data_IF_473482709941
#
_entry.id   IF_473482709941
#
_cell.length_a   1.000
_cell.length_b   1.000
_cell.length_c   1.000
_cell.angle_alpha   90.00
_cell.angle_beta   90.00
_cell.angle_gamma   90.00
#
_symmetry.space_group_name_H-M   'P 1'
#
loop_
_entity.id
_entity.type
_entity.pdbx_description
1 polymer ?
#
# COMPACT_ATOMS: atom_id res chain seq x y z
N UNK A 1 16.93 14.49 13.40
CA UNK A 1 17.85 13.64 13.23
C UNK A 1 17.54 13.08 11.44
N UNK A 2 18.06 13.95 10.53
CA UNK A 2 17.45 13.79 9.12
C UNK A 2 19.22 13.02 8.22
N UNK A 3 19.64 12.33 8.99
CA UNK A 3 21.08 12.44 8.95
C UNK A 3 21.30 10.55 8.19
N UNK A 4 19.78 10.02 8.31
CA UNK A 4 20.02 8.63 7.53
C UNK A 4 19.55 8.34 6.33
N UNK A 5 19.53 9.36 5.72
CA UNK A 5 19.12 9.36 4.04
C UNK A 5 20.55 8.61 2.87
N UNK A 6 21.62 8.39 3.63
CA UNK A 6 22.65 7.85 3.00
C UNK A 6 23.16 6.52 2.63
N UNK A 7 22.62 5.37 2.96
CA UNK A 7 22.64 3.94 2.86
C UNK A 7 22.14 3.47 1.75
N UNK A 8 21.42 3.96 1.14
CA UNK A 8 20.72 2.94 -0.30
C UNK A 8 20.04 3.98 -1.06
N UNK A 9 20.60 4.85 -1.56
CA UNK A 9 20.16 5.94 -2.53
C UNK A 9 20.56 7.19 -2.58
N UNK A 10 20.56 8.01 -3.71
CA UNK A 10 21.33 9.39 -4.15
C UNK A 10 20.24 10.41 -2.66
N UNK A 11 21.73 11.13 -2.02
CA UNK A 11 20.91 12.16 -1.01
C UNK A 11 20.10 13.15 -1.77
N UNK A 12 18.36 12.78 -1.55
CA UNK A 12 18.34 14.14 -1.79
C UNK A 12 17.71 15.16 -0.59
N UNK A 13 17.27 16.61 -1.24
CA UNK A 13 17.26 17.66 -0.08
C UNK A 13 16.03 17.37 0.55
N UNK A 14 15.87 17.91 1.98
CA UNK A 14 14.43 17.70 2.75
C UNK A 14 13.23 18.43 2.19
N UNK A 15 13.37 19.41 1.52
CA UNK A 15 12.46 20.16 0.22
C UNK A 15 12.19 19.21 -0.66
N UNK A 16 12.84 18.85 -1.28
CA UNK A 16 12.22 17.89 -2.40
C UNK A 16 11.71 16.68 -2.03
N UNK A 17 12.02 15.94 -0.69
CA UNK A 17 11.56 14.73 -0.35
C UNK A 17 9.82 15.07 0.34
N UNK A 18 9.89 16.36 0.62
CA UNK A 18 8.70 16.83 1.21
C UNK A 18 7.90 17.20 0.15
N UNK A 19 8.40 17.76 -0.75
CA UNK A 19 7.30 17.87 -1.76
C UNK A 19 7.13 16.68 -3.18
N UNK A 20 7.70 15.73 -2.96
CA UNK A 20 7.32 14.39 -3.13
C UNK A 20 6.25 14.23 -2.89
N UNK A 21 6.57 13.92 -1.07
CA UNK A 21 5.69 13.16 -0.56
C UNK A 21 4.03 14.02 -0.57
N UNK A 22 4.32 15.10 -0.52
CA UNK A 22 2.91 15.53 -0.85
C UNK A 22 2.21 15.73 -1.87
N UNK A 23 2.90 15.69 -3.06
CA UNK A 23 2.66 15.38 -4.37
C UNK A 23 1.73 13.57 -4.27
N UNK A 24 2.75 12.97 -3.66
CA UNK A 24 2.02 11.75 -3.76
C UNK A 24 0.68 11.08 -3.18
N UNK A 25 0.59 12.04 -1.85
CA UNK A 25 -0.41 12.39 -0.91
C UNK A 25 -1.77 12.79 -1.56
N UNK A 26 -1.62 14.08 -2.11
CA UNK A 26 -2.36 14.61 -3.01
C UNK A 26 -3.11 13.45 -4.63
N UNK A 27 -1.94 13.17 -4.95
CA UNK A 27 -2.71 12.27 -6.34
C UNK A 27 -3.44 10.97 -5.54
N UNK A 28 -3.01 9.88 -4.44
CA UNK A 28 -3.19 9.02 -3.84
C UNK A 28 -4.69 9.88 -2.80
N UNK A 29 -4.94 10.97 -2.41
CA UNK A 29 -6.27 11.32 -1.96
C UNK A 29 -7.33 11.40 -3.22
N UNK A 30 -7.00 11.99 -4.52
CA UNK A 30 -7.57 12.52 -5.60
C UNK A 30 -8.00 11.13 -6.06
N UNK A 31 -7.08 10.21 -6.48
CA UNK A 31 -7.77 8.60 -6.95
C UNK A 31 -8.45 7.56 -5.65
N UNK A 32 -8.65 8.04 -4.70
CA UNK A 32 -9.08 7.84 -3.45
C UNK A 32 -10.95 8.36 -4.24
N UNK A 33 -10.71 9.68 -3.50
CA UNK A 33 -11.91 10.15 -3.98
C UNK A 33 -12.66 10.21 -5.45
N UNK A 34 -12.05 9.81 -6.45
CA UNK A 34 -12.18 9.55 -8.15
C UNK A 34 -13.56 8.70 -8.10
N UNK A 35 -14.77 9.07 -8.61
CA UNK A 35 -15.75 7.95 -8.09
C UNK A 35 -15.23 6.52 -9.55
N UNK A 36 -15.81 5.31 -9.13
CA UNK A 36 -15.85 4.32 -9.73
C UNK A 36 -17.26 4.42 -10.61
N UNK A 37 -16.72 3.80 -11.66
CA UNK A 37 -17.89 3.33 -12.72
C UNK A 37 -18.90 2.36 -11.98
N UNK A 38 -18.84 1.88 -10.91
CA UNK A 38 -19.47 1.07 -9.78
C UNK A 38 -20.74 1.96 -8.95
N UNK A 39 -20.52 3.44 -8.96
CA UNK A 39 -21.40 4.23 -8.60
C UNK A 39 -21.28 4.18 -6.71
N UNK A 40 -20.04 3.36 -6.19
CA UNK A 40 -19.74 2.91 -4.95
C UNK A 40 -18.79 4.40 -3.99
N UNK A 41 -19.84 5.49 -3.20
CA UNK A 41 -19.29 5.86 -2.76
C UNK A 41 -18.57 5.66 -0.85
N UNK A 42 -18.57 5.05 -0.98
CA UNK A 42 -17.89 4.29 0.13
C UNK A 42 -16.72 4.83 0.64
N UNK A 43 -16.17 5.86 0.78
CA UNK A 43 -14.73 6.25 1.37
C UNK A 43 -14.51 5.60 2.83
N UNK A 44 -15.27 5.54 3.49
CA UNK A 44 -15.46 5.45 5.02
C UNK A 44 -14.52 4.37 5.14
N UNK A 45 -15.00 2.83 4.75
CA UNK A 45 -14.01 1.49 5.05
C UNK A 45 -12.61 1.92 4.48
N UNK A 46 -12.49 2.75 3.44
CA UNK A 46 -10.88 2.62 2.72
C UNK A 46 -10.17 3.51 3.66
N UNK A 47 -10.93 4.58 4.19
CA UNK A 47 -10.14 5.33 5.24
C UNK A 47 -9.80 4.35 6.67
N UNK A 48 -10.67 3.02 6.75
CA UNK A 48 -10.47 3.03 7.92
C UNK A 48 -9.00 2.14 7.64
N UNK A 49 -9.24 1.20 7.04
CA UNK A 49 -8.14 0.07 6.48
C UNK A 49 -7.16 0.63 6.11
N UNK A 50 -6.87 2.13 5.62
CA UNK A 50 -5.89 2.55 5.75
C UNK A 50 -5.08 2.83 7.36
N UNK A 51 -5.86 3.25 8.42
CA UNK A 51 -5.60 3.45 9.07
C UNK A 51 -5.23 2.07 10.64
N UNK A 52 -6.21 1.24 9.60
CA UNK A 52 -5.81 0.05 10.80
C UNK A 52 -4.59 -0.85 9.94
N UNK A 53 -3.97 -0.33 8.30
CA UNK A 53 -2.78 -0.97 7.60
C UNK A 53 -1.49 -0.37 8.41
N UNK A 54 -1.96 1.24 8.62
CA UNK A 54 -0.72 1.98 9.12
C UNK A 54 -0.54 1.68 10.99
N UNK A 55 -1.38 1.38 11.48
CA UNK A 55 -0.82 1.01 12.83
C UNK A 55 -0.33 -0.25 12.91
N UNK A 56 -1.55 -1.40 12.05
CA UNK A 56 -0.32 -2.72 11.81
C UNK A 56 0.62 -2.61 11.63
N UNK A 57 0.93 -2.00 10.88
CA UNK A 57 2.36 -2.29 10.52
C UNK A 57 3.59 -1.11 11.46
N UNK A 58 3.19 -0.55 11.79
CA UNK A 58 3.93 0.09 13.31
C UNK A 58 3.86 -1.03 14.39
N UNK A 59 3.14 -1.46 14.72
CA UNK A 59 3.11 -2.01 16.06
C UNK A 59 3.85 -3.56 15.74
N UNK A 60 3.53 -3.81 14.38
CA UNK A 60 4.41 -5.45 13.88
C UNK A 60 6.14 -4.69 13.35
N UNK A 61 6.56 -3.59 13.54
CA UNK A 61 7.66 -3.08 12.90
C UNK A 61 8.53 -3.81 13.55
N UNK A 62 8.33 -4.39 14.73
CA UNK A 62 9.64 -5.58 15.58
C UNK A 62 9.68 -6.93 14.99
N UNK A 63 8.90 -7.03 14.56
CA UNK A 63 8.21 -8.51 14.02
C UNK A 63 9.21 -8.65 12.75
N UNK A 64 10.12 -9.44 12.09
CA UNK A 64 10.41 -9.59 10.93
C UNK A 64 9.47 -10.36 10.17
N UNK A 65 9.56 -9.67 8.70
CA UNK A 65 8.70 -10.43 7.57
C UNK A 65 7.19 -10.83 8.17
N UNK A 66 6.77 -10.13 8.54
CA UNK A 66 5.59 -10.00 9.19
C UNK A 66 4.61 -8.24 8.42
N UNK A 67 4.20 -8.64 7.32
CA UNK A 67 3.69 -7.68 6.67
C UNK A 67 2.09 -7.51 6.56
N UNK A 68 0.94 -7.13 7.32
CA UNK A 68 -0.29 -6.99 7.19
C UNK A 68 -0.97 -6.09 6.15
N UNK A 69 0.02 -5.49 5.69
CA UNK A 69 -0.61 -4.09 4.71
C UNK A 69 -0.83 -4.94 3.23
N UNK A 70 0.59 -6.03 3.04
CA UNK A 70 0.55 -6.96 1.30
C UNK A 70 -1.35 -7.51 1.86
N UNK A 71 -1.50 -8.38 2.93
CA UNK A 71 -2.73 -8.75 3.08
C UNK A 71 -3.87 -7.43 2.13
N UNK A 72 -3.92 -6.36 2.91
CA UNK A 72 -4.66 -5.12 2.75
C UNK A 72 -5.04 -4.97 1.68
N UNK A 73 -3.55 -4.56 0.82
CA UNK A 73 -3.56 -4.40 -0.79
C UNK A 73 -4.18 -5.50 -1.81
N UNK A 74 -3.87 -6.56 -1.35
CA UNK A 74 -4.36 -7.65 -2.35
C UNK A 74 -6.03 -7.47 -2.13
N UNK A 75 -6.96 -7.20 -0.48
CA UNK A 75 -8.36 -7.16 -0.13
C UNK A 75 -8.57 -5.84 -0.96
N UNK A 76 -7.92 -4.82 -0.65
CA UNK A 76 -7.98 -3.49 -1.31
C UNK A 76 -8.54 -3.92 -2.80
N UNK A 77 -7.50 -4.16 -3.49
CA UNK A 77 -7.20 -4.34 -5.08
C UNK A 77 -8.34 -5.08 -5.65
N UNK A 78 -8.70 -5.97 -4.67
CA UNK A 78 -9.60 -7.19 -6.00
C UNK A 78 -10.98 -6.76 -5.12
N UNK A 79 -11.04 -6.25 -4.05
CA UNK A 79 -12.45 -5.74 -3.96
C UNK A 79 -12.43 -4.29 -4.79
N UNK A 80 -11.73 -2.74 -4.54
CA UNK A 80 -12.33 -1.70 -4.80
C UNK A 80 -10.96 -1.41 -6.33
N UNK A 81 -10.44 -2.29 -7.18
CA UNK A 81 -9.32 -1.95 -7.91
C UNK A 81 -8.30 -1.66 -8.10
N UNK A 82 -7.44 -1.40 -8.71
CA UNK A 82 -5.99 -1.31 -9.07
C UNK A 82 -5.98 0.41 -8.24
N UNK A 83 -7.00 1.34 -8.48
CA UNK A 83 -6.76 2.63 -8.31
C UNK A 83 -6.73 2.58 -6.70
N UNK A 84 -7.93 2.27 -6.22
CA UNK A 84 -7.86 2.20 -4.88
C UNK A 84 -7.25 1.64 -4.28
N UNK A 85 -6.42 0.02 -4.57
CA UNK A 85 -5.39 -0.28 -4.21
C UNK A 85 -3.82 0.18 -3.94
N UNK A 86 -3.77 0.76 -5.14
CA UNK A 86 -2.50 2.30 -5.08
C UNK A 86 -2.70 2.80 -4.67
N UNK A 87 -4.10 4.01 -4.38
CA UNK A 87 -4.04 5.10 -3.06
C UNK A 87 -3.68 4.52 -1.89
N UNK A 88 -4.46 3.65 -1.45
CA UNK A 88 -4.13 2.76 -0.20
C UNK A 88 -2.56 2.60 0.52
N UNK A 89 -1.53 1.89 -0.18
CA UNK A 89 -0.47 1.64 -0.76
C UNK A 89 0.39 2.75 -0.70
N UNK A 90 0.13 4.08 -1.28
CA UNK A 90 0.17 5.71 -0.66
C UNK A 90 0.31 6.12 0.38
N UNK A 91 -1.09 5.89 0.97
CA UNK A 91 -1.59 6.28 2.01
C UNK A 91 -0.79 5.96 3.41
N UNK A 92 -0.74 4.25 3.16
CA UNK A 92 -0.74 3.61 4.36
C UNK A 92 1.27 3.99 4.37
N UNK A 93 1.73 3.78 3.65
CA UNK A 93 3.31 3.91 3.39
C UNK A 93 3.72 5.75 4.27
N UNK A 94 2.67 6.55 3.44
CA UNK A 94 3.03 7.86 4.20
C UNK A 94 2.92 8.12 5.60
N UNK A 95 1.39 7.40 6.09
CA UNK A 95 1.08 7.21 6.87
C UNK A 95 1.91 6.78 8.44
N UNK A 96 2.09 5.62 8.24
CA UNK A 96 3.05 4.96 8.92
C UNK A 96 4.62 5.04 8.70
N UNK A 97 5.04 5.65 7.81
CA UNK A 97 6.96 6.60 7.48
C UNK A 97 6.69 7.38 8.35
N UNK A 98 5.78 8.63 8.86
CA UNK A 98 5.73 9.93 9.42
C UNK A 98 6.11 8.84 10.99
N UNK A 99 5.72 7.93 11.68
CA UNK A 99 6.27 6.84 12.49
C UNK A 99 7.64 6.35 12.57
N UNK A 100 7.60 5.77 11.81
CA UNK A 100 8.67 4.45 11.18
C UNK A 100 10.23 5.69 10.51
N UNK A 101 9.92 6.81 9.93
CA UNK A 101 11.11 7.67 9.44
C UNK A 101 11.02 7.05 7.41
N UNK A 102 10.98 8.18 7.06
CA UNK A 102 10.78 8.46 5.70
C UNK A 102 12.08 8.23 4.93
N UNK A 103 12.30 7.45 3.82
CA UNK A 103 13.47 7.69 3.09
C UNK A 103 13.10 7.23 1.43
N UNK A 104 13.81 6.97 0.94
CA UNK A 104 13.98 6.48 -0.53
C UNK A 104 13.04 4.92 -0.65
N UNK A 105 13.44 4.38 0.37
CA UNK A 105 12.40 2.70 0.54
C UNK A 105 10.94 3.17 0.85
N UNK A 106 10.27 4.50 1.04
CA UNK A 106 9.17 4.51 0.98
C UNK A 106 8.49 4.53 -0.51
N UNK A 107 9.29 4.58 -1.72
CA UNK A 107 8.94 5.01 -2.81
C UNK A 107 9.12 3.55 -3.14
N UNK A 108 10.23 2.53 -3.14
CA UNK A 108 9.26 1.11 -3.16
C UNK A 108 8.87 0.23 -2.73
N UNK A 109 8.65 0.86 -1.64
CA UNK A 109 7.01 0.32 -0.76
C UNK A 109 6.36 0.29 -1.12
N UNK A 110 6.02 1.85 -1.59
CA UNK A 110 4.85 2.34 -2.70
C UNK A 110 4.89 1.20 -3.84
N UNK A 111 5.41 1.45 -4.59
CA UNK A 111 5.61 1.07 -6.05
C UNK A 111 5.07 -0.95 -5.60
N UNK A 112 5.65 -1.49 -3.96
CA UNK A 112 5.86 -3.27 -4.49
C UNK A 112 4.34 -3.28 -4.04
N UNK A 113 3.77 -2.54 -2.53
CA UNK A 113 2.52 -2.52 -2.56
C UNK A 113 1.15 -2.10 -3.69
N UNK A 114 1.65 -0.94 -4.53
CA UNK A 114 1.04 -0.82 -5.53
C UNK A 114 0.84 -2.54 -6.58
N UNK A 115 1.60 -2.34 -6.80
CA UNK A 115 1.93 -3.44 -7.48
C UNK A 115 1.49 -5.12 -7.04
N UNK A 116 1.41 -5.13 -5.91
CA UNK A 116 0.03 -6.39 -5.44
C UNK A 116 -1.19 -5.98 -5.64
N UNK A 117 -1.59 -4.62 -5.57
CA UNK A 117 -2.63 -4.59 -5.39
C UNK A 117 -3.08 -4.49 -6.77
N UNK A 118 -2.82 -3.89 -7.97
CA UNK A 118 -3.04 -3.43 -9.28
C UNK A 118 -3.06 -5.28 -9.79
N UNK A 119 -2.06 -6.47 -9.49
CA UNK A 119 -2.16 -7.50 -9.73
C UNK A 119 -3.56 -8.61 -9.09
N UNK A 120 -3.82 -8.15 -7.65
CA UNK A 120 -5.04 -8.67 -7.07
C UNK A 120 -6.18 -8.10 -7.68
N UNK A 121 -6.31 -6.62 -8.28
CA UNK A 121 -7.40 -6.19 -8.99
C UNK A 121 -7.63 -7.37 -10.13
N UNK A 122 -6.69 -7.80 -10.77
CA UNK A 122 -6.76 -9.12 -11.91
C UNK A 122 -7.79 -9.91 -11.46
N UNK A 123 -7.45 -10.32 -10.00
CA UNK A 123 -8.00 -11.85 -9.51
C UNK A 123 -9.28 -11.46 -8.45
N UNK A 124 -10.00 -12.47 -9.44
CA UNK A 124 -11.17 -12.27 -7.56
C UNK A 124 -10.91 -13.41 -6.57
N UNK A 125 -11.68 -12.55 -5.43
CA UNK A 125 -10.67 -12.87 -3.87
C UNK A 125 -12.26 -13.42 -3.51
N UNK A 126 -13.19 -13.42 -4.41
CA UNK A 126 -14.76 -13.49 -4.15
C UNK A 126 -15.11 -15.00 -5.03
N UNK A 127 -16.03 -15.71 -4.27
CA UNK A 127 -16.52 -17.37 -4.85
C UNK A 127 -17.87 -16.01 -5.65
N UNK A 128 -18.67 -16.93 -6.25
CA UNK A 128 -19.72 -17.26 -6.93
C UNK A 128 -21.09 -16.44 -6.19
N UNK A 129 -21.20 -16.08 -5.15
CA UNK A 129 -22.22 -15.76 -4.09
C UNK A 129 -21.41 -14.51 -3.12
N UNK A 130 -20.43 -14.30 -4.49
CA UNK A 130 -20.14 -13.15 -3.45
C UNK A 130 -18.98 -12.68 -2.04
N UNK A 131 -18.45 -13.84 -1.57
CA UNK A 131 -18.22 -14.49 -0.39
C UNK A 131 -16.75 -14.35 -0.70
N UNK A 132 -16.00 -14.30 0.53
CA UNK A 132 -14.43 -14.34 0.58
C UNK A 132 -14.25 -15.69 0.58
N UNK A 133 -13.07 -15.59 -0.49
CA UNK A 133 -12.51 -16.77 -0.47
C UNK A 133 -11.48 -17.30 -0.30
N UNK A 134 -11.46 -17.96 1.36
CA UNK A 134 -10.18 -18.05 2.01
C UNK A 134 -8.85 -18.51 1.17
N UNK A 135 -9.31 -19.57 0.04
CA UNK A 135 -8.62 -20.07 -0.63
C UNK A 135 -7.35 -19.66 -1.58
N UNK A 136 -8.43 -18.47 -1.99
CA UNK A 136 -7.78 -17.54 -3.48
C UNK A 136 -6.91 -16.23 -2.51
N UNK A 137 -7.81 -15.63 -1.49
CA UNK A 137 -7.03 -14.85 -0.65
C UNK A 137 -5.35 -15.37 -0.10
N UNK A 138 -5.60 -16.64 0.54
CA UNK A 138 -3.86 -16.90 0.85
C UNK A 138 -3.05 -17.70 -0.54
N UNK A 139 -3.67 -17.52 -1.89
CA UNK A 139 -2.98 -17.88 -2.92
C UNK A 139 -2.55 -16.23 -3.42
N UNK A 140 -3.36 -15.15 -3.29
CA UNK A 140 -3.09 -14.44 -4.07
C UNK A 140 -2.19 -13.61 -3.31
N UNK A 141 -2.33 -13.73 -1.64
CA UNK A 141 -1.26 -13.76 -0.75
C UNK A 141 0.29 -14.37 -0.65
N UNK A 142 -0.10 -15.54 -1.30
CA UNK A 142 1.03 -15.87 -1.56
C UNK A 142 2.16 -15.58 -2.69
N UNK A 143 1.66 -15.42 -3.51
CA UNK A 143 1.80 -14.57 -4.96
C UNK A 143 2.39 -12.77 -4.60
N UNK A 144 2.10 -12.69 -3.90
CA UNK A 144 1.98 -11.13 -3.53
C UNK A 144 3.44 -10.88 -2.28
N UNK A 145 3.90 -11.95 -2.02
CA UNK A 145 5.53 -11.84 -1.72
C UNK A 145 6.11 -11.63 -2.24
N UNK A 146 6.69 -13.03 -3.79
CA UNK A 146 7.78 -12.37 -4.41
C UNK A 146 7.12 -11.42 -5.00
N UNK A 147 6.49 -10.57 -5.46
CA UNK A 147 6.32 -9.64 -6.08
C UNK A 147 6.95 -8.23 -5.32
N UNK A 148 6.46 -8.70 -4.30
CA UNK A 148 7.07 -7.36 -3.13
C UNK A 148 8.19 -7.62 -2.97
N UNK A 149 9.06 -8.41 -2.96
CA UNK A 149 10.00 -9.04 -2.25
C UNK A 149 10.80 -8.59 -3.70
N UNK A 150 10.86 -8.73 -4.79
CA UNK A 150 11.63 -8.82 -6.37
C UNK A 150 11.56 -6.65 -5.99
N UNK A 151 10.34 -6.13 -5.94
CA UNK A 151 10.65 -4.80 -5.88
C UNK A 151 11.65 -4.14 -5.27
N UNK A 152 11.50 -4.83 -3.88
CA UNK A 152 11.95 -4.23 -2.67
C UNK A 152 13.80 -3.86 -2.39
N UNK A 153 14.15 -5.29 -3.10
CA UNK A 153 15.67 -6.08 -2.99
C UNK A 153 16.44 -5.54 -4.60
N UNK A 154 16.01 -4.76 -4.93
CA UNK A 154 16.43 -4.08 -6.08
C UNK A 154 17.24 -3.03 -5.30
#
# INVERSE_FOLDING_TARGET
>A
MLSAIGTHGPTVSPPVLLLLHATLFFIAVWLLVKPQRDGNTWLWPLFLLVAIGSVSRIAMSFVPNVMPVTILAVLIGSKFGAQRGFAFAVLVTLASNAVLGHGWWSLFQIVGWGAVALVASQISVHDANGNLSMTQLAFSALWSVPIFLSLIHI
#
